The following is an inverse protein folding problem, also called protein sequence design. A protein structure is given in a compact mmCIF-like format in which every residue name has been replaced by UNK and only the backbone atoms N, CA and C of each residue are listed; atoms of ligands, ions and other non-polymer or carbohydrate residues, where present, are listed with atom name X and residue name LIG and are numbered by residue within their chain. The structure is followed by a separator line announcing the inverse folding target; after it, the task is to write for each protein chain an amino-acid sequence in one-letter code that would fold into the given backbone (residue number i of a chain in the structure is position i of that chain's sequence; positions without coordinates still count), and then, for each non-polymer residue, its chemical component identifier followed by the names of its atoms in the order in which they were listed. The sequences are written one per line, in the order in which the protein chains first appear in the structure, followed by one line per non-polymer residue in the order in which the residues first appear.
data_IF_499072838039
#
_entry.id   IF_499072838039
#
_cell.length_a   1.000
_cell.length_b   1.000
_cell.length_c   1.000
_cell.angle_alpha   90.00
_cell.angle_beta   90.00
_cell.angle_gamma   90.00
#
_symmetry.space_group_name_H-M   'P 1'
#
loop_
_entity.id
_entity.type
_entity.pdbx_description
1 polymer ?
#
# COMPACT_ATOMS: atom_id res chain seq x y z
N UNK A 1 -5.00 -1.89 0.76
CA UNK A 1 -3.87 -2.79 0.94
C UNK A 1 -3.21 -3.18 -0.11
N UNK A 2 -1.97 -3.51 -0.16
CA UNK A 2 -1.08 -3.38 -1.32
C UNK A 2 -1.14 -4.69 -2.34
N UNK A 3 -0.96 -4.68 -3.48
CA UNK A 3 -1.42 -6.00 -4.60
C UNK A 3 -0.13 -7.04 -4.06
N UNK A 4 -0.48 -8.22 -3.95
CA UNK A 4 0.02 -9.12 -2.55
C UNK A 4 1.25 -9.94 -3.63
N UNK A 5 1.68 -9.35 -5.22
CA UNK A 5 3.15 -9.39 -5.55
C UNK A 5 3.28 -8.04 -5.72
N UNK A 6 3.47 -6.73 -4.97
CA UNK A 6 4.32 -6.23 -4.18
C UNK A 6 5.35 -6.23 -3.53
N UNK A 7 6.71 -5.81 -3.28
CA UNK A 7 7.87 -5.64 -2.07
C UNK A 7 7.20 -5.00 -1.58
N UNK A 8 6.63 -4.68 -0.35
CA UNK A 8 6.28 -3.65 0.37
C UNK A 8 6.93 -3.33 1.33
N UNK A 9 7.67 -5.12 1.84
CA UNK A 9 8.65 -4.93 3.21
C UNK A 9 10.26 -4.57 2.45
N UNK A 10 10.73 -4.06 3.40
CA UNK A 10 12.38 -4.07 3.33
C UNK A 10 12.80 -3.91 4.48
N UNK A 11 13.86 -4.34 4.40
CA UNK A 11 15.18 -4.81 5.62
C UNK A 11 15.53 -3.12 5.79
N UNK A 12 16.48 -3.42 7.31
CA UNK A 12 17.36 -1.97 7.17
C UNK A 12 18.78 -2.06 6.30
N UNK A 13 18.71 -2.90 5.56
CA UNK A 13 19.56 -2.60 4.66
C UNK A 13 19.18 -2.32 2.92
N UNK A 14 17.57 -2.05 2.79
CA UNK A 14 16.97 -1.48 1.83
C UNK A 14 16.57 -3.01 1.10
N UNK A 15 16.80 -3.95 1.51
CA UNK A 15 16.71 -5.16 0.57
C UNK A 15 15.01 -5.64 0.65
N UNK A 16 14.57 -5.97 0.01
CA UNK A 16 12.90 -6.82 -0.01
C UNK A 16 12.87 -7.86 0.81
N UNK A 17 12.10 -7.91 1.22
CA UNK A 17 11.51 -8.94 2.44
C UNK A 17 10.16 -9.34 1.60
N UNK A 18 10.64 -10.79 1.31
CA UNK A 18 9.15 -11.33 0.28
C UNK A 18 8.50 -12.23 1.59
N UNK A 19 7.89 -11.25 2.09
CA UNK A 19 6.74 -11.78 2.90
C UNK A 19 5.16 -11.22 2.43
N UNK A 20 4.50 -11.74 2.40
CA UNK A 20 3.11 -11.68 1.95
C UNK A 20 2.04 -11.03 3.39
N UNK A 21 1.81 -9.37 2.87
CA UNK A 21 0.66 -9.70 3.63
C UNK A 21 -0.34 -9.52 3.82
N UNK A 22 -1.13 -10.67 2.98
CA UNK A 22 -2.21 -11.17 3.05
C UNK A 22 -2.05 -12.57 4.12
N UNK A 23 -1.12 -12.96 4.07
CA UNK A 23 -0.88 -14.47 4.74
C UNK A 23 -1.05 -13.95 6.33
N UNK A 24 -1.55 -14.16 7.48
CA UNK A 24 -2.07 -14.46 8.70
C UNK A 24 -0.47 -14.64 9.82
N UNK A 25 0.11 -15.89 8.92
CA UNK A 25 1.47 -15.90 9.19
C UNK A 25 2.50 -14.43 9.82
N UNK A 26 2.79 -14.30 8.42
CA UNK A 26 3.37 -12.70 8.31
C UNK A 26 2.72 -12.01 9.60
N UNK A 27 1.63 -11.93 9.97
CA UNK A 27 1.45 -10.75 10.95
C UNK A 27 1.78 -11.58 12.34
N UNK A 28 1.40 -13.01 12.34
CA UNK A 28 1.98 -13.49 13.57
C UNK A 28 3.30 -13.53 13.79
N UNK A 29 4.24 -14.61 13.01
CA UNK A 29 5.80 -13.74 13.09
C UNK A 29 6.18 -12.10 13.28
N UNK A 30 5.93 -11.24 13.21
CA UNK A 30 6.29 -10.07 12.94
C UNK A 30 5.57 -9.59 14.37
N UNK A 31 4.70 -10.23 14.73
CA UNK A 31 4.06 -9.62 16.43
C UNK A 31 3.15 -9.07 15.90
N UNK A 32 2.51 -8.25 14.84
CA UNK A 32 2.25 -7.06 14.63
C UNK A 32 0.48 -7.29 14.89
N UNK A 33 -0.41 -5.86 15.57
CA UNK A 33 -1.78 -6.01 15.53
C UNK A 33 -1.77 -6.69 16.64
N UNK A 34 -3.01 -7.96 16.43
CA UNK A 34 -3.81 -8.91 17.54
C UNK A 34 -2.78 -10.26 18.07
N UNK A 35 -1.61 -9.99 17.28
CA UNK A 35 -0.40 -10.52 17.87
C UNK A 35 0.71 -10.04 18.33
N UNK A 36 0.79 -8.66 18.52
CA UNK A 36 1.26 -7.72 19.55
C UNK A 36 1.09 -8.02 21.02
N UNK A 37 1.98 -8.58 21.98
CA UNK A 37 1.25 -8.72 23.35
C UNK A 37 0.69 -8.19 24.05
N UNK A 38 0.94 -6.61 23.73
CA UNK A 38 0.73 -5.28 24.37
C UNK A 38 -1.06 -4.78 24.06
N UNK A 39 -0.79 -5.44 22.74
CA UNK A 39 -2.65 -5.14 21.55
C UNK A 39 -3.08 -6.86 22.48
N UNK A 40 -2.86 -7.73 22.69
CA UNK A 40 -3.60 -8.52 22.82
C UNK A 40 -4.34 -8.21 24.77
N UNK A 41 -3.56 -8.32 25.13
CA UNK A 41 -3.56 -7.98 26.72
C UNK A 41 -4.55 -7.17 27.11
N UNK A 42 -4.50 -5.60 26.15
CA UNK A 42 -5.44 -4.65 26.34
C UNK A 42 -6.65 -4.82 25.77
N UNK A 43 -6.27 -5.76 24.63
CA UNK A 43 -8.05 -5.90 24.14
C UNK A 43 -8.41 -7.05 25.51
N UNK A 44 -7.74 -8.37 25.74
CA UNK A 44 -8.44 -9.04 26.96
C UNK A 44 -8.95 -7.86 27.83
N UNK A 45 -7.91 -7.35 28.34
CA UNK A 45 -8.30 -6.55 29.60
C UNK A 45 -10.35 -5.83 29.63
N UNK A 46 -9.73 -5.23 28.37
CA UNK A 46 -11.21 -4.56 28.25
C UNK A 46 -12.50 -5.32 27.63
N UNK A 47 -12.23 -6.43 27.72
CA UNK A 47 -13.24 -7.51 27.14
C UNK A 47 -13.32 -8.51 28.86
N UNK A 48 -13.45 -8.17 30.02
CA UNK A 48 -13.51 -9.11 31.15
C UNK A 48 -11.71 -9.56 31.56
N UNK A 49 -10.82 -9.66 31.14
CA UNK A 49 -10.09 -10.59 31.04
C UNK A 49 -10.09 -12.37 31.38
N UNK A 50 -9.37 -12.70 32.37
CA UNK A 50 -8.98 -14.25 32.19
C UNK A 50 -9.59 -14.86 30.99
N UNK A 51 -10.70 -15.96 31.21
CA UNK A 51 -10.52 -17.03 29.98
C UNK A 51 -11.78 -15.75 29.17
N UNK A 52 -11.91 -15.14 29.01
CA UNK A 52 -13.32 -14.52 28.46
C UNK A 52 -12.73 -13.23 27.55
N UNK A 53 -11.58 -12.78 28.07
CA UNK A 53 -10.84 -12.03 27.61
C UNK A 53 -9.47 -12.72 26.76
N UNK A 54 -9.18 -14.21 26.88
CA UNK A 54 -8.28 -14.57 25.78
C UNK A 54 -9.15 -15.38 24.57
N UNK A 55 -10.50 -15.69 24.71
CA UNK A 55 -11.63 -15.82 23.92
C UNK A 55 -11.45 -14.90 22.82
N UNK A 56 -12.15 -13.70 23.65
CA UNK A 56 -12.06 -12.71 22.50
C UNK A 56 -10.98 -12.48 21.72
N UNK A 57 -9.90 -12.21 22.11
CA UNK A 57 -8.63 -12.13 21.67
C UNK A 57 -8.21 -13.32 20.66
N UNK A 58 -8.27 -14.14 20.62
CA UNK A 58 -8.35 -15.77 19.72
C UNK A 58 -9.94 -15.05 18.80
N UNK A 59 -10.83 -14.88 19.07
CA UNK A 59 -11.92 -14.27 17.88
C UNK A 59 -11.11 -13.20 16.93
N UNK A 60 -10.25 -11.79 17.36
CA UNK A 60 -10.16 -11.38 17.02
C UNK A 60 -9.47 -11.66 15.79
N UNK A 61 -7.56 -12.57 16.08
CA UNK A 61 -7.07 -13.46 15.26
C UNK A 61 -7.98 -13.84 14.12
N UNK A 62 -8.62 -14.81 14.32
CA UNK A 62 -9.79 -15.49 13.00
C UNK A 62 -10.55 -14.45 12.22
N UNK A 63 -11.12 -13.57 12.82
CA UNK A 63 -11.43 -12.48 12.15
C UNK A 63 -10.28 -11.58 11.39
N UNK A 64 -9.15 -10.97 11.99
CA UNK A 64 -8.04 -10.74 11.03
C UNK A 64 -7.75 -11.63 9.68
N UNK A 65 -7.93 -12.90 9.97
CA UNK A 65 -7.34 -13.83 9.11
C UNK A 65 -8.72 -13.84 7.86
N UNK A 66 -9.67 -13.82 8.30
CA UNK A 66 -10.74 -13.54 7.54
C UNK A 66 -11.09 -12.48 6.75
N UNK A 67 -10.36 -11.86 7.25
CA UNK A 67 -10.63 -10.28 6.08
C UNK A 67 -9.07 -10.61 5.33
N UNK A 68 -8.42 -10.55 5.80
CA UNK A 68 -7.12 -10.72 4.76
C UNK A 68 -7.35 -11.70 3.58
N UNK A 69 -7.97 -12.80 3.89
CA UNK A 69 -8.29 -13.89 3.05
C UNK A 69 -9.47 -12.73 2.23
N UNK A 70 -10.26 -12.23 2.38
CA UNK A 70 -11.17 -11.34 1.84
C UNK A 70 -10.34 -10.81 1.06
N UNK A 71 -9.69 -9.45 1.74
CA UNK A 71 -8.44 -8.78 0.64
C UNK A 71 -8.35 -9.47 -0.58
N UNK A 72 -7.31 -10.34 0.26
CA UNK A 72 -6.62 -11.06 -1.05
C UNK A 72 -7.75 -11.16 -2.56
N UNK A 73 -8.33 -12.02 -2.26
CA UNK A 73 -10.13 -12.54 -3.23
C UNK A 73 -9.80 -11.36 -3.86
N UNK A 74 -10.28 -10.24 -3.28
CA UNK A 74 -11.03 -8.79 -3.78
C UNK A 74 -9.32 -8.13 -4.69
N UNK A 75 -8.53 -7.95 -4.43
CA UNK A 75 -7.24 -7.50 -5.24
C UNK A 75 -7.25 -8.46 -6.06
N UNK A 76 -7.31 -9.31 -5.88
CA UNK A 76 -6.87 -10.92 -7.36
C UNK A 76 -7.82 -10.88 -8.32
N UNK A 77 -9.03 -10.52 -7.95
CA UNK A 77 -10.29 -10.29 -8.69
C UNK A 77 -10.28 -8.68 -9.67
N UNK A 78 -9.62 -8.09 -9.23
CA UNK A 78 -9.31 -6.72 -10.15
C UNK A 78 -8.56 -6.95 -11.14
N UNK A 79 -7.83 -8.25 -11.13
CA UNK A 79 -6.84 -8.19 -12.34
C UNK A 79 -7.44 -9.39 -13.39
N UNK A 80 -8.91 -9.76 -13.23
CA UNK A 80 -9.56 -10.50 -14.02
C UNK A 80 -10.11 -9.58 -14.74
N UNK A 81 -10.17 -9.25 -16.25
CA UNK A 81 -10.65 -8.82 -17.17
C UNK A 81 -11.78 -8.88 -17.07
N UNK A 82 -13.10 -7.44 -17.01
CA UNK A 82 -14.32 -7.97 -16.98
C UNK A 82 -14.73 -8.34 -18.42
N UNK A 83 -15.89 -8.87 -19.10
CA UNK A 83 -16.64 -9.27 -20.11
C UNK A 83 -16.84 -8.04 -20.60
N UNK A 84 -16.84 -7.66 -21.84
CA UNK A 84 -17.42 -6.71 -22.64
C UNK A 84 -16.45 -5.49 -22.86
N UNK A 85 -16.39 -4.32 -23.28
CA UNK A 85 -15.52 -3.75 -24.58
C UNK A 85 -15.16 -2.49 -22.45
N UNK A 86 -13.93 -2.69 -22.65
CA UNK A 86 -13.34 -1.57 -21.41
C UNK A 86 -13.39 -0.05 -21.63
N UNK A 87 -14.17 0.69 -20.60
CA UNK A 87 -14.43 2.28 -20.88
C UNK A 87 -13.00 2.67 -20.80
N UNK A 88 -12.85 3.78 -21.52
CA UNK A 88 -11.60 4.60 -21.92
C UNK A 88 -11.27 4.90 -20.26
N UNK A 89 -9.99 4.94 -19.94
CA UNK A 89 -9.76 5.07 -18.60
C UNK A 89 -8.87 6.67 -18.62
N UNK A 90 -9.34 7.76 -17.79
CA UNK A 90 -8.41 8.60 -17.64
C UNK A 90 -8.11 8.52 -16.39
N UNK A 91 -6.83 9.04 -15.90
CA UNK A 91 -6.14 9.03 -14.43
C UNK A 91 -5.23 10.30 -14.13
N UNK A 92 -5.91 10.51 -13.06
CA UNK A 92 -5.42 12.10 -12.63
C UNK A 92 -4.79 11.94 -11.27
N UNK A 93 -3.71 12.54 -10.99
CA UNK A 93 -3.36 12.29 -9.86
C UNK A 93 -1.92 13.35 -9.49
N UNK A 94 -1.25 13.62 -8.35
CA UNK A 94 -0.31 13.80 -8.09
C UNK A 94 1.13 13.37 -7.92
N UNK A 95 2.47 13.81 -8.39
CA UNK A 95 3.39 13.32 -8.91
C UNK A 95 4.72 13.89 -8.33
N UNK A 96 4.88 15.03 -7.36
CA UNK A 96 5.67 16.22 -6.76
C UNK A 96 6.06 15.66 -5.83
N UNK A 97 4.88 15.01 -4.59
CA UNK A 97 4.89 14.81 -3.58
C UNK A 97 6.11 13.24 -3.12
N UNK A 98 7.12 13.59 -2.51
CA UNK A 98 7.06 11.77 -1.58
C UNK A 98 5.95 11.37 -1.11
N UNK A 99 5.84 10.04 -1.57
CA UNK A 99 4.75 9.13 -1.02
C UNK A 99 5.27 7.64 -0.78
N UNK A 100 4.77 7.36 0.50
CA UNK A 100 5.38 6.44 1.16
C UNK A 100 4.68 5.07 0.16
N UNK A 101 5.92 4.33 -0.15
CA UNK A 101 5.71 3.14 -1.26
C UNK A 101 5.91 2.05 -0.26
N UNK A 102 6.99 2.02 0.33
CA UNK A 102 7.28 0.76 1.76
C UNK A 102 8.48 1.42 2.65
N UNK A 103 7.59 0.15 3.32
CA UNK A 103 7.84 -0.24 4.93
C UNK A 103 9.02 -0.51 5.62
N UNK A 104 10.17 0.48 6.11
CA UNK A 104 10.94 -0.62 6.81
C UNK A 104 10.94 -1.50 7.96
N UNK A 105 11.39 -2.37 7.91
CA UNK A 105 10.68 -3.56 9.29
C UNK A 105 12.29 -3.53 10.09
N UNK A 106 12.59 -3.14 11.26
CA UNK A 106 13.62 -3.44 12.10
C UNK A 106 13.70 -4.39 13.23
N UNK A 107 14.31 -5.04 13.08
CA UNK A 107 14.45 -6.47 14.67
C UNK A 107 14.70 -5.59 15.74
N UNK A 108 14.11 -5.09 16.54
CA UNK A 108 14.90 -4.37 18.03
C UNK A 108 14.16 -5.38 18.95
N UNK A 109 15.30 -5.97 19.72
CA UNK A 109 15.08 -6.54 20.78
C UNK A 109 13.99 -7.29 21.18
N UNK A 110 14.19 -8.32 19.85
CA UNK A 110 13.34 -9.59 19.52
C UNK A 110 11.82 -8.98 19.19
N UNK A 111 11.72 -7.83 18.96
CA UNK A 111 10.53 -7.32 18.11
C UNK A 111 10.58 -6.82 16.73
N UNK A 112 9.80 -7.03 15.55
CA UNK A 112 9.73 -6.58 14.22
C UNK A 112 8.97 -5.23 14.21
N UNK A 113 9.21 -3.93 14.25
CA UNK A 113 8.93 -2.66 14.07
C UNK A 113 8.89 -2.42 12.80
N UNK A 114 7.69 -1.85 12.27
CA UNK A 114 7.66 -1.38 10.93
C UNK A 114 8.09 0.03 10.96
N UNK A 115 8.97 0.62 10.12
CA UNK A 115 9.12 2.17 9.96
C UNK A 115 8.84 2.79 8.91
N UNK A 116 7.35 4.02 8.88
CA UNK A 116 6.99 4.44 8.09
C UNK A 116 8.08 5.82 7.37
N UNK A 117 8.80 6.34 8.95
CA UNK A 117 9.48 7.54 8.35
C UNK A 117 11.06 6.73 8.32
N UNK A 118 12.04 7.83 8.10
CA UNK A 118 13.60 8.20 8.10
C UNK A 118 13.81 8.07 9.15
N UNK A 119 13.45 9.14 9.85
CA UNK A 119 14.11 9.52 11.23
C UNK A 119 13.44 8.44 11.99
N UNK A 120 12.27 7.63 11.80
CA UNK A 120 12.21 6.59 12.95
C UNK A 120 12.88 5.32 12.87
N UNK A 121 13.61 5.29 12.36
CA UNK A 121 15.00 3.94 11.78
C UNK A 121 15.74 4.05 13.20
N UNK A 122 15.61 3.49 14.04
CA UNK A 122 16.74 3.72 15.19
C UNK A 122 17.83 2.76 14.84
N UNK A 123 18.02 2.24 14.01
CA UNK A 123 19.66 1.35 13.85
C UNK A 123 20.18 1.78 11.92
N UNK A 124 20.47 3.08 11.52
CA UNK A 124 20.53 3.17 10.10
C UNK A 124 21.78 3.00 9.78
N UNK A 125 21.43 2.04 8.57
CA UNK A 125 22.91 1.18 8.10
C UNK A 125 23.73 2.42 7.28
N UNK A 126 25.00 2.92 7.49
CA UNK A 126 25.48 3.48 7.03
C UNK A 126 25.54 3.46 5.24
N UNK A 127 25.59 4.20 4.41
CA UNK A 127 25.34 4.18 3.11
C UNK A 127 23.80 4.07 2.65
N UNK A 128 22.59 3.34 3.20
CA UNK A 128 21.61 2.89 3.16
C UNK A 128 21.02 4.20 2.48
N UNK A 129 20.31 4.62 1.73
CA UNK A 129 19.33 5.99 0.89
C UNK A 129 17.71 5.26 1.41
N UNK A 130 17.60 5.27 2.61
CA UNK A 130 16.17 4.92 3.04
C UNK A 130 15.34 6.15 2.14
N UNK A 131 15.47 7.42 2.08
CA UNK A 131 14.30 8.34 0.94
C UNK A 131 14.60 7.47 0.02
N UNK A 132 14.96 7.39 -1.04
CA UNK A 132 15.04 6.76 -2.63
C UNK A 132 14.18 4.72 -2.06
N UNK A 133 14.58 4.68 -1.31
CA UNK A 133 14.17 3.15 -0.76
C UNK A 133 12.64 2.83 -0.12
N UNK A 134 12.17 4.06 0.56
CA UNK A 134 11.00 3.85 1.21
C UNK A 134 9.95 4.80 -0.03
N UNK A 135 9.75 5.93 -0.22
CA UNK A 135 8.79 6.49 -1.28
C UNK A 135 9.35 6.88 -2.57
N UNK A 136 8.24 7.33 -3.48
CA UNK A 136 8.14 7.22 -4.47
C UNK A 136 7.02 8.30 -4.94
N UNK A 137 7.62 9.20 -5.97
CA UNK A 137 6.72 10.17 -6.58
C UNK A 137 5.15 9.69 -6.40
N UNK A 138 4.36 11.03 -5.45
CA UNK A 138 3.44 10.62 -5.58
C UNK A 138 2.60 12.16 -5.49
N UNK A 139 1.11 11.81 -4.33
CA UNK A 139 0.41 13.41 -3.82
C UNK A 139 0.37 12.81 -2.14
N UNK A 140 1.12 12.62 -1.74
CA UNK A 140 1.47 11.95 -0.08
C UNK A 140 0.49 10.79 0.03
N UNK A 141 -0.27 10.33 -0.52
CA UNK A 141 -1.33 9.16 -0.28
C UNK A 141 -1.13 8.23 -1.39
N UNK A 142 -1.46 8.33 -2.69
CA UNK A 142 -0.96 7.31 -3.83
C UNK A 142 0.02 7.82 -4.60
N UNK A 143 1.25 6.20 -4.70
CA UNK A 143 2.39 6.54 -5.52
C UNK A 143 1.77 7.00 -6.80
N UNK A 144 2.81 7.49 -7.92
CA UNK A 144 2.62 7.57 -9.64
C UNK A 144 2.42 6.33 -9.94
N UNK A 145 3.00 5.25 -9.76
CA UNK A 145 3.50 3.93 -10.04
C UNK A 145 1.88 3.20 -9.81
N UNK A 146 1.17 3.49 -8.17
CA UNK A 146 -0.36 2.95 -8.65
C UNK A 146 -1.15 2.98 -8.73
N UNK A 147 -1.28 4.81 -9.29
CA UNK A 147 -2.44 5.22 -9.95
C UNK A 147 -1.80 4.56 -11.65
N UNK A 148 -1.10 4.27 -12.33
CA UNK A 148 -0.70 3.79 -13.95
C UNK A 148 -0.46 2.33 -13.41
N UNK A 149 -1.23 1.18 -12.62
CA UNK A 149 -1.20 0.05 -12.10
C UNK A 149 -0.13 -0.58 -12.35
N UNK A 150 1.32 0.03 -12.26
CA UNK A 150 2.65 -0.50 -12.19
C UNK A 150 2.90 -1.67 -11.54
N UNK A 151 3.15 -2.87 -12.03
CA UNK A 151 3.35 -3.50 -10.70
C UNK A 151 4.79 -3.49 -9.97
N UNK A 152 5.59 -3.17 -10.50
CA UNK A 152 7.15 -3.55 -9.97
C UNK A 152 7.57 -1.56 -9.62
N UNK A 153 8.04 -1.68 -8.59
CA UNK A 153 9.18 -0.27 -7.66
C UNK A 153 10.49 -0.40 -8.35
N UNK A 154 10.66 -1.30 -8.95
CA UNK A 154 11.84 -1.72 -9.38
C UNK A 154 12.96 -0.37 -9.99
N UNK A 155 13.38 0.12 -9.98
CA UNK A 155 14.09 1.47 -10.91
C UNK A 155 14.81 0.47 -11.72
N UNK A 156 15.38 -0.31 -11.68
CA UNK A 156 16.31 -1.05 -12.48
C UNK A 156 15.81 -2.30 -13.20
N UNK A 157 15.12 -2.53 -12.59
CA UNK A 157 13.99 -3.48 -13.79
C UNK A 157 13.85 -3.02 -15.05
N UNK A 158 13.94 -3.83 -16.10
CA UNK A 158 13.56 -3.64 -17.23
C UNK A 158 11.89 -3.19 -17.30
N UNK A 159 11.92 -2.30 -18.13
CA UNK A 159 10.53 -2.07 -18.18
C UNK A 159 9.61 -3.27 -17.43
N UNK A 160 9.11 -3.43 -16.57
CA UNK A 160 7.97 -4.62 -16.46
C UNK A 160 6.89 -4.40 -16.42
N UNK A 161 6.33 -5.01 -16.97
CA UNK A 161 4.73 -5.51 -17.64
C UNK A 161 3.91 -4.27 -17.14
N UNK A 162 3.65 -3.57 -17.59
CA UNK A 162 2.20 -2.37 -17.27
C UNK A 162 1.46 -4.01 -17.70
N UNK A 163 0.66 -3.99 -16.82
CA UNK A 163 -0.26 -4.78 -17.19
C UNK A 163 -1.50 -4.16 -17.48
N UNK A 164 -2.02 -3.96 -18.75
CA UNK A 164 -2.44 -2.58 -19.59
C UNK A 164 -4.29 -2.55 -19.14
N UNK A 165 -4.15 -1.47 -17.92
CA UNK A 165 -4.91 -0.65 -17.71
C UNK A 165 -4.91 0.00 -19.33
N UNK A 166 -5.96 0.36 -19.92
CA UNK A 166 -5.99 1.23 -21.24
C UNK A 166 -6.67 2.17 -20.52
N UNK A 167 -5.41 3.11 -19.81
CA UNK A 167 -5.52 4.76 -19.84
C UNK A 167 -4.94 5.28 -20.86
N UNK A 168 -6.58 5.76 -21.25
CA UNK A 168 -6.12 6.26 -22.66
C UNK A 168 -5.39 7.87 -22.54
N UNK A 169 -5.87 8.60 -21.44
CA UNK A 169 -4.89 9.58 -20.84
C UNK A 169 -4.42 9.61 -19.47
N UNK A 170 -3.89 10.44 -19.57
CA UNK A 170 -3.33 10.47 -17.86
C UNK A 170 -2.56 12.16 -17.49
N UNK A 171 -3.06 12.64 -16.45
CA UNK A 171 -2.61 13.95 -16.63
C UNK A 171 -2.11 13.49 -14.65
N UNK A 172 -1.05 14.33 -14.48
CA UNK A 172 0.04 14.64 -13.36
C UNK A 172 0.14 16.28 -12.93
N UNK A 173 -0.26 16.31 -12.14
CA UNK A 173 0.05 18.08 -11.22
C UNK A 173 0.97 17.49 -10.07
N UNK A 174 1.48 18.96 -10.05
CA UNK A 174 2.06 19.46 -8.78
C UNK A 174 1.06 19.15 -7.35
N UNK A 175 0.16 18.82 -7.00
CA UNK A 175 -0.61 18.77 -6.05
C UNK A 175 -0.49 17.69 -5.46
N UNK A 176 -0.83 18.12 -4.13
CA UNK A 176 -1.56 17.14 -2.88
C UNK A 176 -3.23 16.27 -3.61
N UNK A 177 -3.17 14.69 -3.00
CA UNK A 177 -4.23 14.82 -2.69
C UNK A 177 -5.27 14.98 -2.64
N UNK A 178 -5.89 16.06 -1.13
CA UNK A 178 -6.80 16.26 -1.10
C UNK A 178 -6.88 17.89 -1.38
N UNK A 179 -5.69 18.12 -1.97
CA UNK A 179 -6.33 19.34 -3.10
C UNK A 179 -6.77 19.07 -4.33
N UNK A 180 -6.02 17.80 -4.82
CA UNK A 180 -5.87 17.79 -6.38
C UNK A 180 -7.79 17.75 -7.29
N UNK A 181 -8.88 17.79 -6.68
CA UNK A 181 -9.82 18.10 -6.92
C UNK A 181 -10.04 20.22 -7.51
N UNK A 182 -9.79 20.72 -6.22
CA UNK A 182 -9.66 21.67 -6.33
C UNK A 182 -8.96 22.91 -7.41
N UNK A 183 -7.79 22.19 -7.61
CA UNK A 183 -6.92 22.41 -8.41
C UNK A 183 -7.56 22.88 -9.94
N UNK A 184 -7.47 24.35 -10.74
CA UNK A 184 -8.03 24.58 -11.61
C UNK A 184 -7.16 23.45 -13.27
N UNK A 185 -6.40 23.53 -13.26
CA UNK A 185 -5.81 22.56 -14.34
C UNK A 185 -6.30 21.04 -14.02
N UNK A 186 -7.20 20.75 -13.09
CA UNK A 186 -7.69 19.24 -13.41
C UNK A 186 -8.96 19.12 -13.44
N UNK A 187 -9.95 20.48 -13.31
CA UNK A 187 -11.19 20.57 -13.34
C UNK A 187 -10.96 21.21 -15.16
N UNK A 188 -10.24 21.79 -15.54
CA UNK A 188 -10.00 22.53 -17.17
C UNK A 188 -9.97 20.81 -18.08
N UNK A 189 -9.25 20.09 -17.30
CA UNK A 189 -8.78 18.64 -17.99
C UNK A 189 -9.81 18.08 -17.86
N UNK A 190 -10.42 17.43 -16.83
CA UNK A 190 -11.53 16.61 -16.96
C UNK A 190 -12.96 17.45 -17.28
N UNK A 191 -13.04 18.56 -17.44
CA UNK A 191 -14.20 19.04 -18.36
C UNK A 191 -13.62 18.61 -19.64
N UNK A 192 -12.71 19.05 -20.19
CA UNK A 192 -12.35 18.63 -21.87
C UNK A 192 -12.70 17.32 -22.11
N UNK A 193 -12.24 16.47 -21.04
CA UNK A 193 -11.96 15.07 -21.04
C UNK A 193 -13.82 14.51 -21.37
N UNK A 194 -14.24 14.60 -20.15
CA UNK A 194 -15.96 14.62 -20.16
C UNK A 194 -16.75 15.47 -22.13
N UNK A 195 -16.46 16.26 -22.51
CA UNK A 195 -16.71 17.37 -23.71
C UNK A 195 -16.34 16.61 -24.94
N UNK A 196 -14.65 15.78 -24.47
CA UNK A 196 -14.63 15.18 -26.05
C UNK A 196 -14.81 13.53 -26.01
N UNK A 197 -15.13 13.09 -25.31
CA UNK A 197 -15.84 12.14 -25.41
C UNK A 197 -17.21 11.72 -26.75
N UNK A 198 -16.78 11.26 -27.54
CA UNK A 198 -18.39 11.24 -28.64
C UNK A 198 -18.90 10.32 -27.99
N UNK A 199 -20.07 10.81 -27.64
CA UNK A 199 -21.60 9.95 -27.72
C UNK A 199 -21.34 8.71 -28.55
N UNK A 200 -20.99 7.18 -27.76
CA UNK A 200 -21.37 6.18 -28.16
C UNK A 200 -22.57 5.77 -28.33
#
# INVERSE_FOLDING_TARGET
MPHPALPWLIDVQGRTLAYDLYDIETWRRFGWSVFDPRVADRAAARHGGGETGRSYVAMLREYLAKHLRHGRRFIESLAVPAPGAEPPLMVFGGDCELTLARIVVEAIDGRFVGRERVEDIARPVPGVDYEASMFEPGDLVVTRASLLGRRTLNVSAPRAEIEALRIANSVFLCEEHRHLTGNPSFQDNLLHALLSVDPV
#
